data_IF_782801532488
#
_entry.id   IF_782801532488
#
_cell.length_a   1.000
_cell.length_b   1.000
_cell.length_c   1.000
_cell.angle_alpha   90.00
_cell.angle_beta   90.00
_cell.angle_gamma   90.00
#
_symmetry.space_group_name_H-M   'P 1'
#
loop_
_entity.id
_entity.type
_entity.pdbx_description
1 polymer ?
#
# COMPACT_ATOMS: atom_id res chain seq x y z
N UNK A 1 -14.20 -7.46 -12.07
CA UNK A 1 -14.78 -6.99 -13.52
C UNK A 1 -14.25 -6.75 -14.14
N UNK A 2 -13.25 -6.31 -14.92
CA UNK A 2 -13.08 -6.19 -16.19
C UNK A 2 -12.93 -7.40 -16.69
N UNK A 3 -12.42 -9.02 -16.44
CA UNK A 3 -12.18 -10.26 -16.70
C UNK A 3 -13.66 -11.07 -16.72
N UNK A 4 -14.66 -10.29 -16.05
CA UNK A 4 -15.44 -11.22 -15.33
C UNK A 4 -16.85 -10.24 -14.95
N UNK A 5 -17.34 -9.77 -16.08
CA UNK A 5 -18.45 -8.65 -16.16
C UNK A 5 -19.62 -9.10 -15.39
N UNK A 6 -19.93 -10.22 -15.13
CA UNK A 6 -21.26 -10.82 -14.24
C UNK A 6 -20.96 -10.96 -13.48
N UNK A 7 -19.74 -10.50 -12.64
CA UNK A 7 -19.53 -10.33 -11.08
C UNK A 7 -20.22 -8.97 -10.14
N UNK A 8 -20.85 -9.28 -9.57
CA UNK A 8 -21.12 -8.44 -7.98
C UNK A 8 -20.21 -8.22 -7.21
N UNK A 9 -19.79 -6.98 -7.28
CA UNK A 9 -18.61 -6.95 -5.62
C UNK A 9 -18.90 -5.61 -5.10
N UNK A 10 -19.09 -5.98 -4.03
CA UNK A 10 -19.18 -4.73 -3.19
C UNK A 10 -18.38 -4.53 -2.11
N UNK A 11 -17.92 -3.69 -1.84
CA UNK A 11 -16.48 -2.82 -1.07
C UNK A 11 -17.23 -2.42 0.18
N UNK A 12 -16.81 -3.12 1.64
CA UNK A 12 -17.18 -2.13 2.55
C UNK A 12 -15.66 -1.69 3.08
N UNK A 13 -15.91 0.19 3.25
CA UNK A 13 -14.77 0.60 3.94
C UNK A 13 -15.19 1.29 4.97
N UNK A 14 -14.71 0.95 6.10
CA UNK A 14 -14.55 2.01 7.59
C UNK A 14 -14.54 3.26 7.46
N UNK A 15 -14.12 3.71 6.60
CA UNK A 15 -14.01 5.08 6.77
C UNK A 15 -14.61 5.62 5.45
N UNK A 16 -14.33 7.37 5.23
CA UNK A 16 -14.45 8.12 3.76
C UNK A 16 -14.44 7.48 3.03
N UNK A 17 -15.07 8.11 1.66
CA UNK A 17 -14.76 8.57 0.02
C UNK A 17 -14.26 9.26 -0.06
N UNK A 18 -12.97 9.28 -0.92
CA UNK A 18 -11.84 9.84 -1.20
C UNK A 18 -12.07 11.50 -1.01
N UNK A 19 -13.37 12.13 -1.36
CA UNK A 19 -13.84 13.51 -1.39
C UNK A 19 -13.89 13.67 0.04
N UNK A 20 -14.25 13.09 0.71
CA UNK A 20 -14.85 13.22 2.07
C UNK A 20 -13.73 12.98 3.29
N UNK A 21 -12.65 13.11 2.79
CA UNK A 21 -11.50 12.38 3.56
C UNK A 21 -10.62 14.12 3.76
N UNK A 22 -11.27 14.41 5.05
CA UNK A 22 -10.50 15.99 5.67
C UNK A 22 -10.15 15.88 6.65
N UNK A 23 -8.79 16.18 6.61
CA UNK A 23 -8.40 16.07 8.34
C UNK A 23 -8.19 17.38 8.83
N UNK A 24 -9.16 17.71 9.95
CA UNK A 24 -9.66 19.06 11.14
C UNK A 24 -7.82 19.63 10.88
N UNK A 25 -6.82 18.90 11.32
CA UNK A 25 -5.83 19.52 11.72
C UNK A 25 -5.02 20.64 10.76
N UNK A 26 -4.91 20.22 9.54
CA UNK A 26 -4.65 20.90 8.62
C UNK A 26 -5.46 22.40 8.54
N UNK A 27 -6.53 22.99 9.08
CA UNK A 27 -7.00 24.20 9.20
C UNK A 27 -7.30 24.46 10.62
N UNK A 28 -7.16 23.48 11.78
CA UNK A 28 -7.14 23.46 13.38
C UNK A 28 -5.67 23.90 14.49
N UNK A 29 -4.56 23.17 13.06
CA UNK A 29 -3.14 22.95 13.82
C UNK A 29 -2.79 22.10 15.04
N UNK A 30 -4.17 21.41 15.40
CA UNK A 30 -4.63 20.41 16.51
C UNK A 30 -5.22 19.19 16.48
N UNK A 31 -4.86 18.05 16.44
CA UNK A 31 -5.39 17.12 16.56
C UNK A 31 -6.28 16.81 16.93
N UNK A 32 -7.97 16.47 16.71
CA UNK A 32 -9.00 16.43 17.06
C UNK A 32 -9.13 14.98 17.51
N UNK A 33 -8.94 13.88 17.39
CA UNK A 33 -8.49 12.61 17.29
C UNK A 33 -9.71 11.96 16.71
N UNK A 34 -9.98 12.18 15.34
CA UNK A 34 -11.13 11.53 14.79
C UNK A 34 -11.35 10.15 14.60
N UNK A 35 -12.16 9.81 14.58
CA UNK A 35 -12.79 8.08 14.42
C UNK A 35 -14.24 8.25 13.40
N UNK A 36 -13.28 7.08 12.69
CA UNK A 36 -11.90 6.81 12.03
C UNK A 36 -11.17 7.74 11.44
N UNK A 37 -9.54 7.81 11.64
CA UNK A 37 -9.10 9.21 11.41
C UNK A 37 -9.12 9.27 10.02
N UNK A 38 -9.33 10.32 9.45
CA UNK A 38 -9.29 10.59 7.69
C UNK A 38 -8.17 10.64 7.30
N UNK A 39 -6.96 10.84 7.86
CA UNK A 39 -5.66 10.51 7.31
C UNK A 39 -5.46 9.04 6.81
N UNK A 40 -5.61 8.45 8.05
CA UNK A 40 -5.27 6.94 7.90
C UNK A 40 -6.43 5.93 7.45
N UNK A 41 -7.86 6.19 7.75
CA UNK A 41 -8.62 5.29 7.14
C UNK A 41 -9.78 5.99 5.97
N UNK A 42 -10.08 5.13 5.02
CA UNK A 42 -10.68 5.38 4.52
C UNK A 42 -10.11 4.69 3.04
N UNK A 43 -11.38 5.49 1.50
CA UNK A 43 -11.19 4.84 0.28
C UNK A 43 -9.49 5.18 0.08
N UNK A 44 -8.96 4.40 -0.72
CA UNK A 44 -7.40 4.77 -0.85
C UNK A 44 -6.65 4.41 0.56
N UNK A 45 -6.80 4.21 1.54
CA UNK A 45 -6.59 3.94 2.50
C UNK A 45 -5.48 5.00 3.51
N UNK A 46 -4.32 4.94 3.95
CA UNK A 46 -2.95 5.77 4.33
C UNK A 46 -2.29 6.11 2.61
N UNK A 47 -2.83 5.31 1.94
CA UNK A 47 -1.82 5.65 0.91
C UNK A 47 -2.03 7.29 0.08
N UNK A 48 -3.67 7.47 0.28
CA UNK A 48 -3.67 8.55 -0.27
C UNK A 48 -3.59 10.00 0.46
N UNK A 49 -2.65 9.90 1.58
CA UNK A 49 -2.15 11.30 2.43
C UNK A 49 -0.84 11.36 2.16
N UNK A 50 -0.24 10.21 1.82
CA UNK A 50 1.07 9.76 1.44
C UNK A 50 1.91 10.31 0.82
N UNK A 51 3.28 10.59 0.24
CA UNK A 51 4.07 10.92 -0.49
C UNK A 51 3.64 10.25 -2.30
N UNK A 52 3.13 9.14 -2.00
CA UNK A 52 2.74 8.46 -3.06
C UNK A 52 3.70 7.74 -3.55
N UNK A 53 4.82 7.06 -2.69
CA UNK A 53 5.98 5.89 -3.28
C UNK A 53 5.33 4.79 -4.10
N UNK A 54 5.53 4.38 -5.02
CA UNK A 54 5.29 2.81 -5.99
C UNK A 54 6.80 2.63 -5.98
N UNK A 55 6.99 1.38 -5.37
CA UNK A 55 8.24 0.45 -5.81
C UNK A 55 8.28 -0.25 -6.28
N UNK A 56 8.65 -0.20 -7.69
CA UNK A 56 8.68 -0.94 -9.04
C UNK A 56 9.58 -2.24 -9.13
N UNK A 57 9.97 -2.86 -7.76
CA UNK A 57 10.95 -4.05 -7.36
C UNK A 57 10.23 -4.99 -6.80
N UNK A 58 10.34 -6.88 -7.10
CA UNK A 58 9.97 -7.50 -6.10
C UNK A 58 10.99 -7.47 -4.61
N UNK A 59 12.10 -6.72 -5.20
CA UNK A 59 13.03 -6.80 -4.16
C UNK A 59 12.82 -5.47 -2.58
N UNK A 60 11.74 -5.34 -2.95
CA UNK A 60 11.49 -4.46 -1.67
C UNK A 60 10.07 -4.05 -1.78
N UNK A 61 9.99 -4.75 -0.32
CA UNK A 61 8.35 -4.38 0.22
C UNK A 61 7.65 -5.64 0.14
N UNK A 62 8.57 -6.48 1.64
CA UNK A 62 7.09 -7.88 1.38
C UNK A 62 7.94 -8.66 1.14
N UNK A 63 7.12 -10.36 1.28
CA UNK A 63 7.50 -11.67 1.23
C UNK A 63 6.55 -12.22 -0.35
N UNK A 64 5.81 -11.20 -1.74
CA UNK A 64 5.32 -11.51 -2.36
C UNK A 64 6.23 -12.59 -2.86
N UNK A 65 7.50 -12.31 -3.67
CA UNK A 65 8.56 -13.70 -4.42
C UNK A 65 8.59 -14.86 -3.80
N UNK A 66 8.55 -14.74 -2.48
CA UNK A 66 8.57 -16.20 -1.80
C UNK A 66 7.05 -16.97 -1.74
N UNK A 67 6.13 -16.16 -1.85
CA UNK A 67 4.58 -16.99 -2.16
C UNK A 67 4.28 -17.29 -3.63
N UNK A 68 4.53 -16.46 -4.65
CA UNK A 68 4.12 -16.15 -6.20
C UNK A 68 5.07 -16.62 -6.77
N UNK A 69 6.64 -16.80 -6.51
CA UNK A 69 7.30 -16.81 -7.10
C UNK A 69 8.45 -15.20 -7.88
N UNK A 70 9.34 -14.94 -8.16
CA UNK A 70 10.41 -13.21 -8.70
C UNK A 70 9.32 -13.19 -9.81
N UNK A 71 9.02 -13.46 -10.76
CA UNK A 71 8.66 -13.39 -12.44
C UNK A 71 6.80 -12.97 -11.88
N UNK A 72 6.37 -13.31 -11.36
CA UNK A 72 4.53 -13.17 -11.18
C UNK A 72 4.63 -12.67 -9.97
N UNK A 73 5.72 -12.44 -9.45
CA UNK A 73 5.42 -10.55 -8.31
C UNK A 73 5.71 -9.45 -9.74
N UNK A 74 7.18 -9.70 -10.31
CA UNK A 74 7.76 -8.53 -11.14
C UNK A 74 5.82 -8.56 -11.97
N UNK A 75 5.21 -9.33 -12.97
CA UNK A 75 4.09 -9.32 -13.55
C UNK A 75 2.92 -8.56 -12.46
N UNK A 76 2.39 -8.82 -11.58
CA UNK A 76 1.96 -8.35 -10.88
C UNK A 76 2.13 -6.88 -10.18
N UNK A 77 3.41 -6.33 -9.87
CA UNK A 77 3.82 -5.31 -9.57
C UNK A 77 3.58 -4.32 -11.00
N UNK A 78 3.99 -4.78 -12.21
CA UNK A 78 3.61 -3.87 -13.48
C UNK A 78 2.43 -3.94 -14.13
N UNK A 79 1.29 -5.01 -13.57
CA UNK A 79 -0.36 -4.64 -13.19
C UNK A 79 -0.88 -3.92 -12.42
N UNK A 80 -0.34 -3.51 -11.53
CA UNK A 80 -0.68 -2.52 -11.01
C UNK A 80 -0.15 -0.99 -11.06
N UNK A 81 1.06 -1.14 -11.53
CA UNK A 81 1.89 0.44 -11.70
C UNK A 81 1.13 0.96 -13.06
N UNK A 82 0.43 -0.24 -14.08
CA UNK A 82 -0.48 0.24 -14.80
C UNK A 82 -1.64 0.68 -14.46
N UNK A 83 -2.06 0.19 -13.43
CA UNK A 83 -3.68 1.04 -13.30
C UNK A 83 -3.26 2.37 -12.64
N UNK A 84 -2.33 2.81 -11.80
CA UNK A 84 -1.82 4.18 -11.88
C UNK A 84 -1.45 5.14 -13.14
N UNK A 85 -0.73 4.61 -13.72
CA UNK A 85 -1.01 5.25 -15.19
C UNK A 85 -2.03 5.49 -15.86
N UNK A 86 -3.10 4.47 -15.48
CA UNK A 86 -4.14 4.71 -16.33
C UNK A 86 -5.42 5.75 -16.12
N UNK A 87 -4.82 5.64 -14.55
CA UNK A 87 -5.75 6.83 -13.70
C UNK A 87 -5.42 8.02 -13.81
N UNK A 88 -4.23 8.33 -14.24
CA UNK A 88 -2.93 9.58 -14.49
C UNK A 88 -1.83 9.82 -13.63
N UNK A 89 -1.25 9.05 -13.44
CA UNK A 89 0.00 9.29 -13.02
C UNK A 89 1.26 9.25 -14.05
N UNK A 90 2.32 9.95 -13.35
CA UNK A 90 3.38 10.56 -14.38
C UNK A 90 4.12 9.39 -15.09
N UNK A 91 4.37 9.24 -16.17
CA UNK A 91 5.09 8.13 -16.41
C UNK A 91 6.79 8.16 -15.99
N UNK A 92 7.21 9.15 -15.59
CA UNK A 92 8.51 9.35 -14.99
C UNK A 92 9.06 8.15 -13.78
N UNK A 93 9.63 7.46 -14.08
CA UNK A 93 10.66 6.47 -13.18
C UNK A 93 11.75 6.73 -12.58
N UNK A 94 11.91 6.72 -11.38
CA UNK A 94 13.18 7.13 -11.14
C UNK A 94 14.11 5.93 -10.60
N UNK A 95 15.38 6.03 -10.71
CA UNK A 95 16.17 5.19 -10.34
C UNK A 95 16.53 4.08 -11.46
N UNK A 96 16.24 4.72 -12.77
CA UNK A 96 16.66 3.90 -14.08
C UNK A 96 17.03 4.95 -14.85
N UNK A 97 16.87 6.25 -15.11
CA UNK A 97 17.23 7.16 -15.80
C UNK A 97 18.69 7.53 -16.61
N UNK A 98 19.49 7.59 -15.34
CA UNK A 98 20.80 7.95 -15.66
C UNK A 98 21.59 6.64 -15.11
N UNK A 99 21.97 5.07 -15.86
CA UNK A 99 22.73 4.66 -15.56
C UNK A 99 24.05 4.71 -15.07
N UNK A 100 24.72 5.41 -15.76
CA UNK A 100 26.06 5.90 -15.68
C UNK A 100 26.25 6.25 -13.96
N UNK A 101 25.38 7.12 -13.48
CA UNK A 101 25.47 8.02 -12.36
C UNK A 101 25.33 6.71 -10.93
N UNK A 102 23.94 5.57 -11.77
CA UNK A 102 23.69 4.31 -10.87
C UNK A 102 25.03 3.65 -10.68
N UNK A 103 25.63 3.31 -11.71
CA UNK A 103 26.71 2.63 -11.99
C UNK A 103 27.62 2.89 -10.86
N UNK A 104 28.12 4.76 -10.86
CA UNK A 104 28.94 4.88 -10.07
C UNK A 104 28.98 4.66 -9.03
N UNK A 105 27.36 5.20 -8.28
CA UNK A 105 26.91 4.72 -6.62
C UNK A 105 27.03 3.57 -6.89
N UNK A 106 26.60 2.70 -7.91
CA UNK A 106 26.71 1.25 -6.81
C UNK A 106 28.09 1.05 -7.08
N UNK A 107 28.96 1.18 -7.64
CA UNK A 107 30.53 1.16 -7.30
C UNK A 107 31.02 1.81 -5.67
N UNK A 108 30.42 3.05 -5.45
CA UNK A 108 30.68 3.23 -4.29
C UNK A 108 30.43 2.81 -3.39
N UNK A 109 29.11 2.13 -3.11
CA UNK A 109 28.31 1.36 -2.24
C UNK A 109 29.13 -0.05 -1.89
N UNK A 110 29.60 -0.84 -2.92
CA UNK A 110 30.81 -1.86 -3.15
C UNK A 110 31.80 -1.56 -2.67
N UNK A 111 32.65 -0.11 -2.68
CA UNK A 111 33.90 0.10 -2.11
C UNK A 111 33.81 0.28 -0.26
N UNK A 112 32.47 0.95 -0.05
CA UNK A 112 32.16 0.73 1.18
C UNK A 112 31.97 -0.69 2.07
N UNK A 113 31.42 -1.61 1.72
CA UNK A 113 31.14 -3.29 1.42
C UNK A 113 29.58 -2.62 1.98
N UNK A 114 28.63 -2.36 0.96
CA UNK A 114 27.48 -2.36 1.09
C UNK A 114 27.09 -2.52 -0.57
N UNK A 115 25.15 -3.19 -0.23
CA UNK A 115 24.95 -3.67 -1.80
C UNK A 115 23.80 -2.38 -1.80
N UNK A 116 23.83 -2.27 -3.12
CA UNK A 116 22.78 -1.25 -3.49
C UNK A 116 21.65 -2.04 -3.80
N UNK A 117 20.50 -2.20 -3.50
CA UNK A 117 19.45 -2.79 -3.71
C UNK A 117 18.50 -1.76 -5.00
N UNK A 118 18.50 -1.97 -6.48
CA UNK A 118 17.82 -2.06 -6.99
C UNK A 118 16.24 -1.50 -7.07
N UNK A 119 16.08 -0.27 -6.78
CA UNK A 119 13.92 0.04 -6.78
C UNK A 119 13.89 1.22 -7.53
N UNK A 120 13.64 1.07 -8.60
CA UNK A 120 12.35 1.90 -9.44
C UNK A 120 11.22 2.83 -8.94
N UNK A 121 11.11 3.60 -9.00
CA UNK A 121 10.62 4.42 -8.07
C UNK A 121 9.81 5.39 -8.92
N UNK A 122 8.23 5.13 -8.75
CA UNK A 122 7.51 6.01 -9.51
C UNK A 122 6.49 7.06 -8.19
N UNK A 123 6.81 8.53 -8.62
CA UNK A 123 6.74 9.23 -7.61
C UNK A 123 5.31 9.73 -7.78
N UNK A 124 3.98 9.13 -7.16
CA UNK A 124 2.59 10.22 -7.12
C UNK A 124 2.54 11.49 -6.85
N UNK A 125 2.87 11.84 -5.84
CA UNK A 125 3.18 13.01 -4.77
C UNK A 125 1.18 12.92 -4.21
N UNK A 126 1.28 14.30 -2.97
CA UNK A 126 0.18 14.05 -2.55
C UNK A 126 -0.49 14.67 -3.26
N UNK A 127 -0.79 15.69 -4.38
CA UNK A 127 -1.94 16.48 -4.84
C UNK A 127 -2.19 15.44 -5.65
N UNK A 128 -1.52 14.80 -6.84
CA UNK A 128 -1.97 13.96 -8.43
C UNK A 128 -2.17 12.83 -7.22
N UNK A 129 -1.68 12.44 -6.69
CA UNK A 129 -2.28 10.90 -6.17
C UNK A 129 -3.70 11.03 -5.61
N UNK A 130 -4.18 12.16 -4.89
CA UNK A 130 -5.51 12.01 -4.59
C UNK A 130 -6.51 12.42 -5.81
N UNK A 131 -6.35 13.39 -7.28
CA UNK A 131 -6.88 12.88 -8.80
C UNK A 131 -6.95 11.94 -8.91
N UNK A 132 -5.84 10.75 -8.88
CA UNK A 132 -5.78 9.71 -9.10
C UNK A 132 -6.86 8.84 -8.73
N UNK A 133 -6.65 8.74 -6.96
CA UNK A 133 -7.53 7.76 -6.35
C UNK A 133 -9.04 8.22 -6.55
N UNK A 134 -9.06 9.31 -6.96
CA UNK A 134 -10.43 10.57 -6.89
C UNK A 134 -11.28 9.46 -8.33
N UNK A 135 -10.50 9.33 -9.52
CA UNK A 135 -10.84 9.02 -10.61
C UNK A 135 -11.29 7.47 -10.66
N UNK A 136 -10.04 6.80 -9.91
CA UNK A 136 -10.23 5.29 -9.64
C UNK A 136 -11.36 5.15 -8.69
N UNK A 137 -11.76 6.00 -7.98
CA UNK A 137 -12.98 5.34 -7.10
C UNK A 137 -14.58 5.54 -7.89
N UNK A 138 -14.30 6.58 -8.94
CA UNK A 138 -15.57 7.07 -9.72
C UNK A 138 -15.30 6.17 -10.66
N UNK A 139 -13.93 5.58 -10.90
CA UNK A 139 -14.62 4.23 -12.07
C UNK A 139 -14.97 3.26 -11.47
N UNK A 140 -14.77 2.98 -10.34
CA UNK A 140 -15.05 1.83 -9.66
C UNK A 140 -17.16 1.40 -9.75
N UNK A 141 -17.08 2.91 -9.13
CA UNK A 141 -18.47 2.93 -8.69
C UNK A 141 -19.54 3.35 -10.53
N UNK A 142 -18.91 3.56 -11.75
CA UNK A 142 -19.70 4.06 -12.98
C UNK A 142 -19.13 2.19 -13.30
N UNK A 143 -18.59 1.52 -12.83
CA UNK A 143 -18.60 0.15 -13.10
C UNK A 143 -19.27 -1.18 -12.60
N UNK A 144 -20.08 -0.26 -11.67
CA UNK A 144 -21.08 -1.24 -11.28
C UNK A 144 -20.48 -1.71 -9.53
N UNK A 145 -19.26 -1.18 -9.17
CA UNK A 145 -18.86 -1.86 -7.67
C UNK A 145 -20.04 -0.74 -6.84
N UNK A 146 -20.44 -2.20 -5.91
CA UNK A 146 -20.93 -1.00 -5.00
C UNK A 146 -20.40 -0.67 -3.45
N UNK A 147 -20.02 0.36 -2.94
CA UNK A 147 -19.51 0.90 -1.86
C UNK A 147 -19.97 1.31 -1.07
N UNK A 148 -19.92 0.75 0.58
CA UNK A 148 -20.59 0.82 1.83
C UNK A 148 -19.55 1.27 2.60
N UNK A 149 -19.30 3.21 2.79
CA UNK A 149 -18.39 3.75 2.87
C UNK A 149 -19.67 3.90 4.73
N UNK A 150 -18.12 4.04 5.93
CA UNK A 150 -18.42 4.45 7.03
C UNK A 150 -19.45 3.11 7.64
N UNK A 151 -18.66 1.77 6.94
CA UNK A 151 -18.94 0.79 7.90
C UNK A 151 -18.23 -0.14 8.13
N UNK A 152 -17.84 -0.83 8.80
CA UNK A 152 -16.90 -1.44 9.99
C UNK A 152 -17.35 -2.94 9.74
N UNK A 153 -16.72 -3.89 9.21
CA UNK A 153 -16.86 -5.26 9.74
C UNK A 153 -16.32 -5.66 10.63
N UNK A 154 -17.48 -6.10 11.84
CA UNK A 154 -16.88 -6.49 12.98
C UNK A 154 -16.33 -7.95 12.74
N UNK A 155 -17.61 -9.02 12.34
CA UNK A 155 -16.85 -10.39 11.96
C UNK A 155 -16.86 -10.93 10.84
N UNK A 156 -16.20 -12.18 10.59
CA UNK A 156 -16.60 -12.81 8.95
C UNK A 156 -16.77 -14.29 9.45
N UNK A 157 -18.20 -14.50 8.77
CA UNK A 157 -18.91 -15.52 8.53
C UNK A 157 -18.09 -16.67 8.13
N UNK A 158 -17.30 -18.22 9.17
CA UNK A 158 -17.27 -18.85 8.41
C UNK A 158 -17.76 -20.41 8.92
N UNK A 159 -17.97 -20.83 8.02
CA UNK A 159 -18.93 -22.33 7.78
C UNK A 159 -18.24 -23.06 7.79
N UNK A 160 -18.07 -24.30 7.70
CA UNK A 160 -17.56 -25.78 7.38
C UNK A 160 -15.76 -25.43 7.08
N UNK A 161 -14.65 -24.30 7.79
CA UNK A 161 -14.11 -23.90 7.69
C UNK A 161 -13.89 -22.73 5.93
N UNK A 162 -15.06 -22.55 5.49
CA UNK A 162 -15.38 -21.68 4.49
C UNK A 162 -15.63 -20.07 4.54
N UNK A 163 -14.84 -19.16 4.18
CA UNK A 163 -15.43 -17.85 4.58
C UNK A 163 -16.93 -17.57 3.70
N UNK A 164 -18.13 -17.29 4.17
CA UNK A 164 -19.04 -17.53 3.28
C UNK A 164 -20.34 -15.97 3.42
N UNK A 165 -19.54 -14.75 4.15
CA UNK A 165 -19.80 -13.86 4.65
C UNK A 165 -19.51 -12.72 5.29
N UNK A 166 -19.88 -11.44 5.81
CA UNK A 166 -19.36 -10.76 7.11
C UNK A 166 -20.40 -10.10 7.62
N UNK A 167 -20.73 -9.42 8.85
CA UNK A 167 -21.41 -9.11 9.98
C UNK A 167 -20.73 -7.38 10.05
N UNK A 168 -21.26 -6.29 9.93
CA UNK A 168 -20.72 -5.18 10.01
C UNK A 168 -21.51 -4.85 11.54
N UNK A 169 -20.90 -3.36 12.01
CA UNK A 169 -20.85 -2.78 12.90
C UNK A 169 -22.57 -2.19 12.65
N UNK A 170 -23.23 -2.42 11.71
CA UNK A 170 -24.95 -1.81 11.65
C UNK A 170 -25.83 -3.29 11.56
N UNK A 171 -24.66 -4.24 12.31
CA UNK A 171 -25.82 -5.45 12.28
C UNK A 171 -26.19 -5.84 10.70
N UNK A 172 -26.00 -5.19 9.23
CA UNK A 172 -26.10 -5.65 8.34
C UNK A 172 -24.88 -6.85 8.39
N UNK A 173 -25.84 -8.20 7.60
CA UNK A 173 -24.47 -9.59 6.69
C UNK A 173 -24.90 -9.49 5.60
N UNK A 174 -23.75 -9.62 4.76
CA UNK A 174 -23.50 -9.69 3.27
C UNK A 174 -22.91 -10.99 3.31
N UNK A 175 -23.67 -12.01 2.73
CA UNK A 175 -23.04 -12.86 1.67
C UNK A 175 -22.27 -13.11 0.42
N UNK A 176 -21.23 -13.87 0.46
CA UNK A 176 -20.47 -13.93 -0.75
C UNK A 176 -19.67 -15.06 -1.17
N UNK A 177 -19.35 -15.43 -2.39
CA UNK A 177 -18.55 -16.86 -3.07
C UNK A 177 -17.29 -16.52 -2.82
N UNK A 178 -16.33 -15.10 -2.87
CA UNK A 178 -15.32 -14.61 -2.53
C UNK A 178 -15.17 -13.69 -1.52
N UNK A 179 -14.52 -13.46 -0.79
CA UNK A 179 -14.04 -12.59 0.58
C UNK A 179 -12.58 -12.42 0.55
N UNK A 180 -12.24 -10.57 -0.01
CA UNK A 180 -10.98 -10.28 0.16
C UNK A 180 -11.00 -9.37 1.11
N UNK A 181 -10.28 -9.91 2.37
CA UNK A 181 -9.68 -8.23 3.03
C UNK A 181 -8.88 -7.84 2.91
N UNK A 182 -8.73 -6.54 2.80
CA UNK A 182 -7.44 -5.77 2.20
C UNK A 182 -7.25 -4.33 3.54
N UNK A 183 -7.49 -5.13 4.62
CA UNK A 183 -7.99 -4.15 6.12
C UNK A 183 -6.18 -3.19 6.11
N UNK A 184 -5.29 -3.31 5.66
CA UNK A 184 -4.15 -2.68 6.05
C UNK A 184 -3.52 -2.36 7.61
N UNK A 185 -2.78 -2.17 8.06
CA UNK A 185 -2.37 -1.66 8.62
C UNK A 185 -3.24 -1.33 10.42
N UNK A 186 -4.23 -0.58 9.89
CA UNK A 186 -4.91 -0.33 10.82
C UNK A 186 -5.69 -1.12 11.66
N UNK A 187 -6.43 -2.40 10.51
CA UNK A 187 -7.29 -3.45 10.91
C UNK A 187 -6.52 -4.77 11.44
N UNK A 188 -4.87 -4.73 11.56
CA UNK A 188 -4.14 -5.93 11.75
C UNK A 188 -4.83 -6.62 13.05
N UNK A 189 -4.88 -5.73 14.41
CA UNK A 189 -5.87 -6.16 15.58
C UNK A 189 -7.32 -6.96 15.62
N UNK A 190 -7.46 -6.22 14.87
CA UNK A 190 -9.58 -7.04 14.32
C UNK A 190 -9.17 -7.96 13.47
N UNK A 191 -8.25 -8.33 12.88
CA UNK A 191 -7.94 -9.57 11.97
C UNK A 191 -7.35 -10.72 12.46
N UNK A 192 -6.53 -10.17 13.17
CA UNK A 192 -5.94 -11.11 14.66
C UNK A 192 -7.19 -11.88 15.17
N UNK A 193 -8.05 -11.02 16.17
CA UNK A 193 -9.08 -11.25 17.06
C UNK A 193 -9.93 -12.30 16.36
N UNK A 194 -9.99 -11.86 14.80
CA UNK A 194 -10.91 -13.10 13.60
C UNK A 194 -10.19 -14.23 13.95
N UNK A 195 -8.63 -14.28 13.60
CA UNK A 195 -8.14 -15.35 13.40
C UNK A 195 -8.36 -16.07 14.64
N UNK A 196 -8.05 -15.72 15.22
CA UNK A 196 -7.96 -16.46 16.72
C UNK A 196 -9.29 -17.09 17.35
N UNK A 197 -10.56 -16.10 16.65
CA UNK A 197 -11.80 -16.39 17.31
C UNK A 197 -12.51 -18.04 16.43
N UNK A 198 -11.80 -17.80 15.38
CA UNK A 198 -11.86 -18.87 14.29
C UNK A 198 -11.15 -19.99 14.47
N UNK A 199 -9.66 -19.89 15.50
CA UNK A 199 -9.09 -21.25 15.14
C UNK A 199 -8.10 -21.17 14.22
N UNK A 200 -7.42 -20.39 13.19
CA UNK A 200 -6.40 -19.84 12.47
C UNK A 200 -5.48 -19.65 12.85
N UNK A 201 -4.37 -20.23 12.39
CA UNK A 201 -3.48 -20.23 13.13
C UNK A 201 -2.17 -18.78 12.22
N UNK A 202 -1.65 -18.64 13.39
CA UNK A 202 -0.81 -16.67 13.20
C UNK A 202 0.71 -16.88 13.55
N UNK A 203 1.02 -16.06 13.20
CA UNK A 203 2.64 -16.07 13.37
C UNK A 203 3.20 -14.99 13.27
N UNK A 204 3.91 -14.47 14.73
CA UNK A 204 4.61 -13.16 14.74
C UNK A 204 5.25 -12.62 13.17
N UNK A 205 4.99 -12.02 12.64
CA UNK A 205 5.73 -11.01 11.48
C UNK A 205 7.00 -10.43 11.76
N UNK A 206 8.03 -10.30 11.03
CA UNK A 206 9.14 -9.77 11.53
C UNK A 206 8.92 -8.27 11.62
N UNK A 207 9.91 -7.75 12.53
CA UNK A 207 9.88 -6.25 12.82
C UNK A 207 11.09 -5.53 12.78
N UNK A 208 11.22 -4.68 11.33
CA UNK A 208 12.25 -3.49 11.28
C UNK A 208 12.54 -2.81 12.62
N UNK A 209 13.84 -2.74 13.23
CA UNK A 209 13.94 -1.74 14.21
C UNK A 209 15.59 -0.50 13.56
N UNK A 210 15.16 0.40 13.50
CA UNK A 210 15.70 1.36 12.97
C UNK A 210 16.25 3.10 13.30
N UNK A 211 17.13 3.70 13.08
CA UNK A 211 16.98 5.09 13.88
C UNK A 211 17.05 5.95 12.66
N UNK A 212 16.36 7.43 12.73
CA UNK A 212 16.41 7.97 12.04
C UNK A 212 17.21 9.08 11.95
N UNK A 213 18.25 9.22 10.41
CA UNK A 213 19.14 9.94 10.66
C UNK A 213 19.16 11.17 9.34
N UNK A 214 19.58 12.37 10.67
CA UNK A 214 19.43 13.78 9.52
C UNK A 214 20.64 14.08 9.03
N UNK A 215 21.07 14.38 7.91
CA UNK A 215 22.17 15.38 7.58
C UNK A 215 22.12 16.06 6.33
N UNK A 216 22.99 17.06 6.12
CA UNK A 216 22.63 18.09 4.97
C UNK A 216 22.50 17.70 3.81
N UNK A 217 21.41 18.20 3.43
CA UNK A 217 21.07 17.78 1.96
C UNK A 217 22.01 17.65 1.12
N UNK A 218 23.15 17.95 0.95
CA UNK A 218 24.35 18.09 0.07
C UNK A 218 25.06 16.61 0.07
N UNK A 219 24.67 16.40 1.16
CA UNK A 219 25.48 14.54 1.54
C UNK A 219 24.67 14.02 0.87
N UNK A 220 23.72 13.95 0.40
CA UNK A 220 22.24 13.08 0.26
C UNK A 220 22.09 13.40 -1.08
N UNK A 221 22.54 14.75 -2.31
CA UNK A 221 22.14 14.88 -3.26
C UNK A 221 22.19 14.40 -4.49
N UNK A 222 23.74 13.50 -4.72
CA UNK A 222 23.92 12.57 -5.50
C UNK A 222 22.92 11.16 -5.22
N UNK A 223 22.79 10.54 -4.07
CA UNK A 223 21.56 9.58 -3.98
C UNK A 223 20.17 10.11 -4.55
N UNK A 224 19.70 10.85 -4.04
CA UNK A 224 18.20 11.70 -4.15
C UNK A 224 17.87 12.16 -5.37
N UNK A 225 18.67 12.88 -5.87
CA UNK A 225 18.70 13.08 -7.25
C UNK A 225 18.42 12.09 -8.50
N UNK A 226 19.54 10.85 -8.13
CA UNK A 226 19.38 9.58 -9.23
C UNK A 226 18.28 8.80 -8.82
N UNK A 227 18.38 8.26 -7.90
CA UNK A 227 17.52 6.50 -7.06
C UNK A 227 16.66 7.47 -6.50
N UNK A 228 15.78 9.13 -6.13
CA UNK A 228 14.70 9.34 -5.59
C UNK A 228 15.15 8.71 -3.81
N UNK A 229 15.14 7.51 -3.68
CA UNK A 229 15.11 6.75 -2.50
C UNK A 229 16.27 5.78 -2.24
N UNK A 230 17.22 5.94 -1.83
CA UNK A 230 18.54 4.74 -2.23
C UNK A 230 18.17 3.70 -0.97
N UNK A 231 18.44 2.06 -1.39
CA UNK A 231 18.27 1.20 -0.28
C UNK A 231 19.60 0.82 -0.47
N UNK A 232 20.13 0.68 0.66
CA UNK A 232 21.74 0.22 0.97
C UNK A 232 22.02 -1.10 2.03
N UNK A 233 22.40 -2.15 1.56
CA UNK A 233 22.27 -3.13 2.42
C UNK A 233 23.79 -3.28 2.82
N UNK A 234 24.14 -3.70 4.32
CA UNK A 234 25.31 -3.95 4.84
C UNK A 234 25.33 -5.92 5.64
N UNK A 235 25.44 -6.09 5.01
CA UNK A 235 25.33 -7.64 5.60
C UNK A 235 26.49 -7.95 6.46
N UNK A 236 26.40 -8.53 8.14
CA UNK A 236 27.29 -8.69 9.19
C UNK A 236 27.71 -9.57 8.92
N UNK A 237 29.25 -9.76 8.97
CA UNK A 237 29.73 -11.16 8.86
C UNK A 237 29.41 -12.36 10.25
N UNK A 238 28.65 -11.85 11.00
CA UNK A 238 28.03 -12.85 12.50
C UNK A 238 26.68 -12.76 12.27
N UNK A 239 26.05 -12.70 11.45
CA UNK A 239 24.57 -13.06 11.50
C UNK A 239 24.25 -14.17 10.67
#
# INVERSE_FOLDING_TARGET
>A
MRQKPDMKVLMIEKGRSIEKRQCPKRTTKVCVGCKPCSITTGFAGAGAFSDGKLSLSPDVGGTLPEILGYEKAEELIKEADNIYLKFGADEKVYGIDDYEAIERIRAKAIRANLKLIECPIRHLGTEEGYKIYTRLQEHLLASGVEIKFMTMVQDIIIEDGVAKGVVTDKEETYYADEIVSGIGREGSSWFEGICKNHGIKTQNGTVDVGVRVEVRDEIMKELNEKLYEAKLVYYTPNI
#
